data_IF_066574946979
#
_entry.id   IF_066574946979
#
_cell.length_a   1.000
_cell.length_b   1.000
_cell.length_c   1.000
_cell.angle_alpha   90.00
_cell.angle_beta   90.00
_cell.angle_gamma   90.00
#
_symmetry.space_group_name_H-M   'P 1'
#
loop_
_entity.id
_entity.type
_entity.pdbx_description
1 polymer ?
#
# COMPACT_ATOMS: atom_id res chain seq x y z
N UNK A 1 -17.10 3.58 0.71
CA UNK A 1 -17.12 3.49 -0.87
C UNK A 1 -16.32 2.79 -1.44
N UNK A 2 -16.63 1.71 -2.67
CA UNK A 2 -15.29 1.02 -2.89
C UNK A 2 -14.26 1.88 -3.52
N UNK A 3 -13.29 1.42 -3.15
CA UNK A 3 -12.22 2.13 -4.09
C UNK A 3 -11.87 2.18 -5.75
N UNK A 4 -11.94 2.85 -5.77
CA UNK A 4 -11.93 3.63 -7.50
C UNK A 4 -10.45 2.91 -7.93
N UNK A 5 -10.01 2.50 -9.01
CA UNK A 5 -8.58 2.38 -9.71
C UNK A 5 -8.32 3.51 -10.11
N UNK A 6 -7.10 3.97 -9.82
CA UNK A 6 -6.49 4.89 -11.04
C UNK A 6 -5.40 4.49 -11.32
N UNK A 7 -5.32 4.79 -12.86
CA UNK A 7 -4.30 4.02 -13.81
C UNK A 7 -3.67 2.50 -13.30
N UNK A 8 -4.90 1.99 -13.35
CA UNK A 8 -4.81 0.56 -12.65
C UNK A 8 -4.59 0.16 -11.54
N UNK A 9 -4.34 0.92 -10.82
CA UNK A 9 -4.14 0.53 -8.99
C UNK A 9 -5.72 1.00 -8.32
N UNK A 10 -5.43 0.51 -6.78
CA UNK A 10 -6.50 0.55 -6.02
C UNK A 10 -4.92 1.76 -5.40
N UNK A 11 -5.61 2.78 -3.83
CA UNK A 11 -4.77 3.19 -3.02
C UNK A 11 -5.19 3.18 -1.82
N UNK A 12 -4.74 3.27 -0.54
CA UNK A 12 -4.98 3.13 0.80
C UNK A 12 -4.03 4.47 1.16
N UNK A 13 -4.67 5.16 2.12
CA UNK A 13 -4.17 6.27 3.01
C UNK A 13 -4.59 6.05 4.25
N UNK A 14 -4.07 5.57 5.36
CA UNK A 14 -4.31 5.33 6.84
C UNK A 14 -4.06 5.87 7.62
N UNK A 15 -4.11 7.42 7.41
CA UNK A 15 -3.31 8.42 8.86
C UNK A 15 -4.01 7.91 10.19
N UNK A 16 -2.89 8.22 11.23
CA UNK A 16 -3.48 7.98 12.85
C UNK A 16 -3.42 9.84 13.12
N UNK A 17 -4.29 10.44 13.54
CA UNK A 17 -4.39 11.79 14.02
C UNK A 17 -4.12 12.09 15.41
N UNK A 18 -3.45 12.67 16.14
CA UNK A 18 -3.41 13.08 17.12
C UNK A 18 -2.85 14.56 17.38
N UNK A 19 -4.18 15.18 17.94
CA UNK A 19 -4.64 16.44 18.18
C UNK A 19 -4.50 17.78 16.82
N UNK A 20 -5.11 16.74 16.15
CA UNK A 20 -5.18 17.57 14.66
C UNK A 20 -4.01 17.49 13.95
N UNK A 21 -3.08 16.92 14.15
CA UNK A 21 -1.99 16.47 13.16
C UNK A 21 -1.68 15.08 13.08
N UNK A 22 -1.88 14.95 11.60
CA UNK A 22 -1.33 12.99 11.17
C UNK A 22 0.48 12.86 12.23
N UNK A 23 0.09 11.83 12.87
CA UNK A 23 1.07 11.58 13.42
C UNK A 23 1.82 10.16 13.04
N UNK A 24 1.05 9.47 12.59
CA UNK A 24 1.24 8.24 11.86
C UNK A 24 0.43 8.08 10.41
N UNK A 25 1.05 7.15 9.36
CA UNK A 25 0.49 6.78 8.12
C UNK A 25 1.00 5.33 7.66
N UNK A 26 0.44 4.51 6.69
CA UNK A 26 0.48 4.17 5.87
C UNK A 26 -0.01 4.16 4.85
N UNK A 27 0.77 4.61 3.86
CA UNK A 27 0.42 4.18 2.48
C UNK A 27 0.72 3.48 1.73
N UNK A 28 -0.59 2.76 0.77
CA UNK A 28 -0.23 1.54 0.18
C UNK A 28 -1.32 1.49 -1.17
N UNK A 29 -0.93 0.43 -2.18
CA UNK A 29 -1.23 0.38 -3.11
C UNK A 29 -1.48 -1.27 -3.47
N UNK A 30 -2.84 -1.47 -4.52
CA UNK A 30 -2.48 -2.63 -5.12
C UNK A 30 -2.88 -3.14 -6.85
N UNK A 31 -2.12 -3.55 -7.38
CA UNK A 31 -3.00 -3.66 -8.67
C UNK A 31 -4.47 -3.83 -9.00
N UNK A 32 -5.09 -3.14 -9.76
CA UNK A 32 -6.49 -3.65 -10.55
C UNK A 32 -6.60 -4.74 -10.66
N UNK A 33 -6.34 -5.29 -11.26
CA UNK A 33 -5.98 -6.59 -12.17
C UNK A 33 -4.52 -6.97 -12.06
N UNK A 34 -4.51 -8.17 -11.12
CA UNK A 34 -3.04 -9.38 -10.97
C UNK A 34 -2.33 -9.25 -12.43
N UNK A 35 -1.54 -9.07 -12.87
CA UNK A 35 -0.84 -9.92 -14.37
C UNK A 35 -1.26 -8.73 -15.38
N UNK A 36 -2.27 -7.59 -15.20
CA UNK A 36 -1.92 -6.60 -16.10
C UNK A 36 -2.08 -5.43 -15.77
N UNK A 37 -2.48 -4.72 -14.94
CA UNK A 37 -2.20 -3.61 -14.45
C UNK A 37 -0.84 -3.49 -13.81
N UNK A 38 -0.32 -4.65 -13.02
CA UNK A 38 0.41 -4.90 -11.86
C UNK A 38 0.90 -6.22 -11.24
N UNK A 39 1.96 -6.80 -11.02
CA UNK A 39 2.51 -7.59 -10.36
C UNK A 39 2.75 -7.89 -8.98
N UNK A 40 3.29 -6.35 -8.79
CA UNK A 40 3.51 -6.14 -6.83
C UNK A 40 2.35 -5.00 -6.19
N UNK A 41 2.40 -5.21 -5.18
CA UNK A 41 1.52 -4.44 -3.95
C UNK A 41 3.03 -3.43 -3.25
N UNK A 42 2.84 -2.42 -3.18
CA UNK A 42 3.99 -0.97 -2.66
C UNK A 42 3.11 -0.86 -1.33
N UNK A 43 3.83 -0.85 -0.22
CA UNK A 43 3.46 0.36 0.89
C UNK A 43 4.52 1.40 1.53
N UNK A 44 3.93 2.13 2.15
CA UNK A 44 5.37 2.80 2.67
C UNK A 44 4.68 3.41 3.98
N UNK A 45 5.44 3.84 5.20
CA UNK A 45 5.01 4.61 6.12
C UNK A 45 6.42 5.24 6.83
N UNK A 46 6.49 5.37 8.31
CA UNK A 46 7.38 6.72 9.10
C UNK A 46 8.66 6.13 8.37
N UNK A 47 9.32 4.90 8.54
CA UNK A 47 10.29 4.69 7.76
C UNK A 47 10.89 5.19 6.72
N UNK A 48 9.97 5.78 5.77
CA UNK A 48 10.70 6.85 5.24
C UNK A 48 11.24 6.12 3.37
N UNK A 49 11.03 4.42 3.57
CA UNK A 49 11.40 3.74 2.63
C UNK A 49 10.34 3.06 2.05
N UNK A 50 10.03 2.96 0.42
CA UNK A 50 9.20 2.18 -0.42
C UNK A 50 9.47 0.38 -0.19
N UNK A 51 8.48 -0.17 0.20
CA UNK A 51 8.46 -2.03 0.75
C UNK A 51 7.61 -2.28 -0.66
N UNK A 52 7.72 -3.82 -1.23
CA UNK A 52 6.89 -3.92 -2.24
C UNK A 52 6.30 -5.80 -1.26
N UNK A 53 5.91 -6.17 -2.07
CA UNK A 53 5.93 -7.69 -2.23
C UNK A 53 5.16 -8.19 -3.32
N UNK A 54 4.94 -9.62 -3.49
CA UNK A 54 4.48 -9.96 -4.75
C UNK A 54 3.07 -10.28 -4.73
N UNK A 55 2.26 -9.28 -5.75
CA UNK A 55 0.37 -9.04 -5.89
C UNK A 55 0.06 -10.65 -6.23
N UNK A 56 -1.26 -10.81 -6.06
CA UNK A 56 -2.16 -11.91 -6.27
C UNK A 56 -3.69 -11.32 -6.71
N UNK A 57 -3.99 -12.20 -7.44
CA UNK A 57 -5.60 -11.60 -7.96
C UNK A 57 -6.65 -11.25 -6.43
N UNK A 58 -6.76 -10.45 -6.95
CA UNK A 58 -8.07 -10.18 -5.10
C UNK A 58 -7.13 -9.07 -4.54
N UNK A 59 -5.67 -8.79 -4.81
CA UNK A 59 -5.01 -7.80 -3.61
C UNK A 59 -5.83 -6.98 -3.36
N UNK A 60 -5.51 -6.31 -2.40
CA UNK A 60 -6.22 -5.33 -1.87
C UNK A 60 -4.88 -4.24 -1.27
N UNK A 61 -4.54 -2.93 -1.63
CA UNK A 61 -4.00 -2.37 -0.16
C UNK A 61 -3.89 -2.44 0.83
N UNK A 62 -2.62 -2.41 1.62
CA UNK A 62 -2.86 -2.56 3.06
C UNK A 62 -3.18 -1.63 3.47
N UNK A 63 -4.24 -1.42 4.83
CA UNK A 63 -4.28 -0.66 5.91
C UNK A 63 -3.85 -0.48 7.37
N UNK A 64 -2.48 -1.25 7.27
CA UNK A 64 -1.72 -1.18 8.45
C UNK A 64 -0.82 -2.54 8.08
N UNK A 65 0.27 -1.69 9.05
CA UNK A 65 1.93 -2.40 9.29
C UNK A 65 2.44 -2.04 7.56
N UNK A 66 3.70 -1.26 7.37
CA UNK A 66 4.26 -1.80 6.77
C UNK A 66 5.58 -1.79 6.97
N UNK A 67 6.18 -3.20 6.02
CA UNK A 67 8.03 -3.46 6.62
C UNK A 67 7.64 -5.08 7.56
N UNK A 68 9.06 -5.31 7.70
CA UNK A 68 9.23 -6.72 8.52
C UNK A 68 9.42 -7.82 6.82
N UNK A 69 9.85 -9.28 7.53
CA UNK A 69 9.74 -9.78 6.06
C UNK A 69 8.96 -10.47 5.25
N UNK A 70 8.03 -9.92 5.10
CA UNK A 70 6.69 -10.37 4.02
C UNK A 70 6.78 -9.16 3.73
N UNK A 71 7.69 -7.38 3.66
CA UNK A 71 7.49 -6.21 3.11
C UNK A 71 8.98 -5.84 3.29
N UNK A 72 9.69 -6.49 2.15
CA UNK A 72 10.61 -6.30 1.89
C UNK A 72 10.69 -4.76 1.01
N UNK A 73 12.47 -3.77 1.64
CA UNK A 73 12.58 -2.21 1.13
C UNK A 73 12.30 -2.89 -0.61
N UNK A 74 12.07 -2.03 -1.31
CA UNK A 74 12.25 -2.27 -3.00
C UNK A 74 13.58 -2.03 -3.32
N UNK A 75 14.42 -3.45 -3.89
CA UNK A 75 15.57 -3.11 -4.27
C UNK A 75 15.76 -3.13 -5.86
#
# INVERSE_FOLDING_TARGET
AAASAKSGYYFAYTPTASAGINVTYVTANSPSAYNVTGVRNFCSNEDGVLHMNAGASGSTPITAGCGGGTWPVLQ
#
